data_IF_036107076853
#
_entry.id   IF_036107076853
#
_cell.length_a   1.000
_cell.length_b   1.000
_cell.length_c   1.000
_cell.angle_alpha   90.00
_cell.angle_beta   90.00
_cell.angle_gamma   90.00
#
_symmetry.space_group_name_H-M   'P 1'
#
loop_
_entity.id
_entity.type
_entity.pdbx_description
1 polymer ?
#
# COMPACT_ATOMS: atom_id res chain seq x y z
N UNK A 1 -12.42 18.45 -7.10
CA UNK A 1 -10.78 18.32 -7.39
C UNK A 1 -10.52 19.98 -7.40
N UNK A 2 -9.82 19.66 -6.38
CA UNK A 2 -9.57 21.10 -5.84
C UNK A 2 -8.21 21.28 -5.80
N UNK A 3 -7.79 21.96 -7.17
CA UNK A 3 -6.30 22.33 -7.52
C UNK A 3 -5.65 23.38 -6.39
N UNK A 4 -4.98 23.38 -5.98
CA UNK A 4 -3.86 24.29 -5.04
C UNK A 4 -2.51 24.52 -6.09
N UNK A 5 -2.56 26.07 -6.23
CA UNK A 5 -2.08 26.64 -7.05
C UNK A 5 -0.67 26.75 -5.44
N UNK A 6 0.12 25.68 -5.47
CA UNK A 6 1.28 25.31 -4.34
C UNK A 6 2.50 25.66 -5.20
N UNK A 7 3.29 27.12 -5.00
CA UNK A 7 4.70 27.50 -5.60
C UNK A 7 5.72 26.57 -4.82
N UNK A 8 6.16 25.04 -4.87
CA UNK A 8 7.18 24.51 -4.71
C UNK A 8 8.24 25.17 -5.13
N UNK A 9 9.19 25.79 -5.10
CA UNK A 9 10.58 26.01 -5.33
C UNK A 9 10.92 25.75 -7.09
N UNK A 10 10.51 26.86 -7.85
CA UNK A 10 11.08 26.85 -9.00
C UNK A 10 10.63 26.38 -10.01
N UNK A 11 9.62 25.05 -9.80
CA UNK A 11 9.20 24.53 -11.01
C UNK A 11 7.73 24.89 -11.68
N UNK A 12 8.17 25.57 -12.70
CA UNK A 12 6.61 25.66 -13.35
C UNK A 12 5.73 24.82 -13.77
N UNK A 13 4.86 24.26 -12.82
CA UNK A 13 4.49 23.28 -13.36
C UNK A 13 2.98 22.85 -12.53
N UNK A 14 2.14 21.95 -12.86
CA UNK A 14 1.22 21.44 -11.94
C UNK A 14 1.40 19.83 -11.52
N UNK A 15 2.01 20.01 -9.89
CA UNK A 15 2.00 19.04 -8.82
C UNK A 15 0.68 17.80 -8.94
N UNK A 16 0.52 16.48 -9.41
CA UNK A 16 -0.10 15.58 -9.36
C UNK A 16 0.34 14.59 -8.03
N UNK A 17 -0.48 14.84 -7.19
CA UNK A 17 -0.78 13.76 -6.37
C UNK A 17 -0.59 12.50 -6.39
N UNK A 18 -0.41 11.30 -6.67
CA UNK A 18 -0.29 10.35 -6.99
C UNK A 18 -0.76 9.23 -5.57
N UNK A 19 -0.86 9.69 -4.53
CA UNK A 19 -1.06 8.92 -3.24
C UNK A 19 -2.78 8.73 -2.63
N UNK A 20 -3.08 7.75 -1.82
CA UNK A 20 -4.33 7.62 -1.34
C UNK A 20 -3.77 8.61 0.50
N UNK A 21 -4.95 8.48 1.03
CA UNK A 21 -4.59 9.41 2.38
C UNK A 21 -4.00 7.76 2.98
N UNK A 22 -3.22 8.60 4.16
CA UNK A 22 -2.67 7.25 5.03
C UNK A 22 -3.27 7.19 6.40
N UNK A 23 -4.06 6.94 6.46
CA UNK A 23 -5.10 6.34 8.21
C UNK A 23 -5.68 4.95 7.93
N UNK A 24 -5.88 4.88 9.60
CA UNK A 24 -6.64 4.09 9.96
C UNK A 24 -7.57 2.85 9.05
N UNK A 25 -7.77 3.78 7.86
CA UNK A 25 -8.63 3.05 6.78
C UNK A 25 -7.74 2.41 5.68
N UNK A 26 -6.81 2.89 5.38
CA UNK A 26 -5.57 2.54 5.12
C UNK A 26 -5.73 0.41 4.96
N UNK A 27 -5.86 0.17 4.10
CA UNK A 27 -5.78 -1.65 3.42
C UNK A 27 -5.07 -2.25 3.45
N UNK A 28 -4.57 -3.24 4.34
CA UNK A 28 -3.95 -3.87 4.54
C UNK A 28 -3.87 -5.75 4.29
N UNK A 29 -2.96 -6.36 4.04
CA UNK A 29 -3.29 -7.59 3.90
C UNK A 29 -3.78 -8.17 4.82
N UNK A 30 -4.76 -9.24 4.92
CA UNK A 30 -5.40 -9.72 6.21
C UNK A 30 -4.75 -10.20 7.53
N UNK A 31 -3.69 -10.25 7.37
CA UNK A 31 -2.56 -10.90 7.90
C UNK A 31 -0.97 -10.10 8.74
N UNK A 32 -1.48 -8.87 7.89
CA UNK A 32 -0.53 -7.60 8.47
C UNK A 32 -0.87 -6.52 9.54
N UNK A 33 0.39 -6.19 9.67
CA UNK A 33 0.04 -5.46 11.18
C UNK A 33 -0.94 -3.64 10.32
N UNK A 34 -2.18 -3.71 10.60
CA UNK A 34 -2.48 -2.04 10.15
C UNK A 34 -2.35 -1.07 10.63
N UNK A 35 -2.23 0.23 9.78
CA UNK A 35 -2.25 1.26 10.69
C UNK A 35 -2.84 1.31 12.25
N UNK A 36 -1.91 2.06 12.70
CA UNK A 36 -2.04 2.59 13.81
C UNK A 36 -1.41 3.86 14.24
N UNK A 37 -2.32 4.89 14.69
CA UNK A 37 -1.88 5.87 15.18
C UNK A 37 -2.58 6.32 16.57
N UNK A 38 -1.24 6.52 17.48
CA UNK A 38 -0.84 6.71 18.98
C UNK A 38 -1.24 8.32 18.93
N UNK A 39 -1.76 9.27 19.52
CA UNK A 39 -1.39 11.01 19.96
C UNK A 39 -0.78 10.75 21.00
N UNK A 40 0.35 11.42 21.04
CA UNK A 40 1.28 11.67 22.30
C UNK A 40 1.27 13.17 22.86
N UNK A 41 0.80 13.89 22.10
CA UNK A 41 0.76 15.78 22.53
C UNK A 41 -0.07 16.15 21.42
N UNK A 42 -1.25 16.59 21.89
CA UNK A 42 -1.67 17.72 20.74
C UNK A 42 -2.40 18.81 21.67
N UNK A 43 -1.74 19.88 21.24
CA UNK A 43 -2.17 21.44 22.33
C UNK A 43 -1.23 22.64 22.14
N UNK A 44 -1.70 23.39 23.02
CA UNK A 44 -0.43 24.93 22.62
C UNK A 44 -0.10 24.12 24.03
N UNK A 45 1.39 24.58 23.70
CA UNK A 45 2.33 24.32 24.91
C UNK A 45 2.42 25.86 25.79
N UNK A 46 3.36 26.18 26.53
CA UNK A 46 3.74 27.13 27.16
C UNK A 46 3.76 28.20 27.33
N UNK A 47 4.46 27.84 26.30
CA UNK A 47 5.13 29.07 25.09
C UNK A 47 4.37 29.80 24.31
N UNK A 48 3.15 28.98 24.36
CA UNK A 48 2.45 29.78 23.65
C UNK A 48 2.35 29.17 21.52
N UNK A 49 2.75 28.29 21.71
CA UNK A 49 2.31 27.82 19.89
C UNK A 49 2.11 26.55 20.27
N UNK A 50 1.24 25.91 19.22
CA UNK A 50 0.73 24.67 18.98
C UNK A 50 2.04 23.65 18.65
N UNK A 51 1.68 22.03 19.25
CA UNK A 51 2.49 21.47 19.41
C UNK A 51 1.78 19.82 18.44
N UNK A 52 2.28 19.09 18.00
CA UNK A 52 1.75 18.34 17.68
C UNK A 52 2.60 16.69 17.64
N UNK A 53 2.37 15.90 18.35
CA UNK A 53 3.12 14.25 18.26
C UNK A 53 2.36 13.07 18.07
N UNK A 54 2.87 12.47 17.42
CA UNK A 54 1.97 10.86 17.58
C UNK A 54 3.39 9.72 16.99
N UNK A 55 2.84 8.75 17.90
CA UNK A 55 3.39 7.68 17.46
C UNK A 55 2.73 6.83 16.72
N UNK A 56 3.30 6.44 15.25
CA UNK A 56 2.61 5.24 14.18
C UNK A 56 3.55 4.28 13.81
N UNK A 57 2.27 2.99 13.77
CA UNK A 57 3.07 1.54 13.55
C UNK A 57 2.11 1.26 12.27
N UNK A 58 2.80 0.26 11.90
CA UNK A 58 2.17 0.02 10.26
C UNK A 58 3.33 -1.18 9.90
N UNK A 59 2.24 -1.94 9.23
CA UNK A 59 3.30 -3.10 8.10
C UNK A 59 3.98 -2.45 7.12
N UNK A 60 5.42 -2.22 6.13
CA UNK A 60 5.89 -1.84 5.32
C UNK A 60 5.16 -1.98 4.01
N UNK A 61 4.36 -2.54 4.16
CA UNK A 61 3.59 -3.27 2.49
C UNK A 61 1.97 -2.71 2.81
N UNK A 62 1.32 -1.47 3.47
CA UNK A 62 0.32 -1.39 3.11
C UNK A 62 0.30 0.21 2.52
N UNK A 63 -1.43 0.81 2.25
CA UNK A 63 -0.95 1.90 1.53
C UNK A 63 -1.71 2.19 0.12
N UNK A 64 -1.47 2.96 -0.30
CA UNK A 64 -1.53 3.68 -1.80
C UNK A 64 -2.43 2.90 -2.38
N UNK A 65 -3.78 2.74 -1.93
CA UNK A 65 -5.05 2.32 -2.81
C UNK A 65 -6.64 2.35 -1.83
N UNK A 66 -7.32 2.66 -2.45
CA UNK A 66 -8.91 2.82 -2.71
C UNK A 66 -9.93 1.90 -2.74
N UNK A 67 -10.27 0.87 -1.93
CA UNK A 67 -11.09 -0.27 -2.25
C UNK A 67 -12.29 0.07 -1.65
N UNK A 68 -13.65 0.50 -2.42
CA UNK A 68 -14.82 0.99 -1.75
C UNK A 68 -15.51 -0.34 -1.85
N UNK A 69 -14.99 -1.51 -2.56
CA UNK A 69 -15.61 -2.76 -2.29
C UNK A 69 -14.78 -3.65 -1.93
N UNK A 70 -14.22 -3.61 -1.03
CA UNK A 70 -12.89 -4.63 -0.48
C UNK A 70 -13.59 -6.01 -0.58
N UNK A 71 -14.66 -6.50 -1.13
CA UNK A 71 -15.07 -8.06 -1.54
C UNK A 71 -14.47 -8.13 -3.29
N UNK A 72 -14.96 -7.24 -3.70
CA UNK A 72 -14.69 -6.95 -5.31
C UNK A 72 -13.57 -7.24 -5.70
N UNK A 73 -12.56 -6.84 -4.86
CA UNK A 73 -10.96 -6.47 -5.04
C UNK A 73 -10.42 -8.04 -4.60
N UNK A 74 -10.58 -7.99 -3.31
CA UNK A 74 -10.57 -9.25 -2.34
C UNK A 74 -10.56 -10.37 -2.80
N UNK A 75 -11.65 -10.53 -3.76
CA UNK A 75 -12.85 -11.59 -3.91
C UNK A 75 -13.55 -12.35 -3.13
N UNK A 76 -12.87 -11.97 -1.74
CA UNK A 76 -13.37 -12.58 -0.34
C UNK A 76 -13.49 -11.88 0.71
N UNK A 77 -14.50 -11.48 1.49
CA UNK A 77 -14.80 -11.37 3.03
C UNK A 77 -14.23 -11.52 4.36
N UNK A 78 -13.18 -12.94 4.03
CA UNK A 78 -12.66 -13.85 5.02
C UNK A 78 -11.33 -13.00 5.34
N UNK A 79 -10.89 -13.09 6.57
CA UNK A 79 -9.73 -12.57 6.89
C UNK A 79 -8.94 -13.56 7.36
N UNK A 80 -7.33 -12.64 8.35
CA UNK A 80 -6.40 -13.59 8.38
C UNK A 80 -6.37 -15.03 7.68
N UNK A 81 -5.10 -15.76 7.85
CA UNK A 81 -4.65 -16.11 6.62
C UNK A 81 -6.21 -17.45 6.50
N UNK A 82 -7.18 -17.83 6.63
CA UNK A 82 -8.42 -17.89 5.67
C UNK A 82 -8.27 -17.77 4.44
N UNK A 83 -8.18 -16.33 4.39
CA UNK A 83 -8.27 -15.81 3.36
C UNK A 83 -7.40 -15.57 1.84
N UNK A 84 -6.01 -16.01 2.26
CA UNK A 84 -5.05 -16.33 1.41
C UNK A 84 -5.27 -17.09 0.18
N UNK A 85 -5.75 -17.96 0.30
CA UNK A 85 -6.23 -19.00 -0.55
C UNK A 85 -7.08 -17.97 -1.89
N UNK A 86 -8.26 -17.59 -1.28
CA UNK A 86 -8.61 -16.40 -2.22
C UNK A 86 -8.73 -15.03 -2.50
N UNK A 87 -7.66 -14.81 -2.60
CA UNK A 87 -7.31 -13.26 -3.08
C UNK A 87 -6.73 -14.10 -4.39
N UNK A 88 -7.28 -13.21 -5.08
CA UNK A 88 -6.84 -12.54 -6.80
C UNK A 88 -7.30 -11.52 -7.25
N UNK A 89 -5.75 -10.76 -7.42
CA UNK A 89 -5.54 -9.52 -8.17
C UNK A 89 -5.51 -9.59 -9.78
N UNK A 90 -5.57 -9.04 -10.80
CA UNK A 90 -4.53 -8.84 -11.92
C UNK A 90 -3.26 -8.56 -11.83
N UNK A 91 -2.61 -9.22 -12.45
CA UNK A 91 -1.05 -9.14 -12.81
C UNK A 91 -0.51 -9.03 -13.92
N UNK A 92 0.20 -9.08 -14.34
CA UNK A 92 1.21 -9.11 -15.46
C UNK A 92 1.89 -10.35 -16.03
N UNK A 93 1.22 -10.75 -17.49
CA UNK A 93 1.91 -12.29 -18.16
C UNK A 93 3.95 -11.97 -17.67
N UNK A 94 4.53 -13.16 -17.56
CA UNK A 94 5.25 -13.53 -17.75
C UNK A 94 6.14 -12.70 -18.97
N UNK A 95 5.07 -12.88 -20.39
CA UNK A 95 5.74 -12.29 -21.85
C UNK A 95 5.61 -10.83 -22.17
N UNK A 96 4.33 -10.65 -21.31
CA UNK A 96 5.09 -8.68 -21.15
C UNK A 96 5.97 -7.77 -20.43
N UNK A 97 6.10 -8.72 -19.14
CA UNK A 97 7.09 -8.82 -18.14
C UNK A 97 8.60 -9.15 -18.81
N UNK A 98 8.70 -9.69 -19.37
CA UNK A 98 9.75 -9.92 -20.40
C UNK A 98 10.33 -9.34 -21.65
N UNK A 99 9.14 -8.90 -22.40
CA UNK A 99 8.88 -8.32 -23.20
C UNK A 99 9.35 -6.59 -23.19
N UNK A 100 8.60 -6.01 -21.69
CA UNK A 100 8.86 -4.89 -21.56
C UNK A 100 10.60 -4.63 -20.95
N UNK A 101 10.84 -5.71 -19.74
CA UNK A 101 12.49 -5.56 -19.09
C UNK A 101 13.43 -5.85 -20.72
N UNK A 102 13.23 -6.46 -21.46
CA UNK A 102 14.47 -6.96 -22.84
C UNK A 102 14.25 -6.12 -23.64
N UNK A 103 13.48 -5.59 -24.35
CA UNK A 103 12.59 -4.79 -25.73
C UNK A 103 12.60 -3.54 -25.59
N UNK A 104 12.05 -2.97 -24.22
CA UNK A 104 11.60 -1.53 -23.86
C UNK A 104 12.50 -1.18 -23.12
N UNK A 105 13.29 -1.58 -22.18
CA UNK A 105 14.21 -1.04 -21.49
C UNK A 105 13.49 0.09 -20.29
N UNK A 106 12.63 -0.51 -19.43
CA UNK A 106 12.04 0.46 -19.01
C UNK A 106 12.61 0.08 -17.44
N UNK A 107 12.51 0.86 -16.33
CA UNK A 107 13.27 1.17 -14.91
C UNK A 107 12.34 0.31 -14.09
N UNK A 108 10.77 0.10 -14.57
CA UNK A 108 10.09 -0.29 -13.47
C UNK A 108 8.72 -0.29 -13.87
N UNK A 109 7.77 -1.19 -13.26
CA UNK A 109 6.25 -1.09 -13.73
C UNK A 109 5.54 -1.38 -12.44
N UNK A 110 4.47 -0.11 -12.37
CA UNK A 110 3.73 0.12 -11.25
C UNK A 110 2.27 -0.28 -11.83
N UNK A 111 1.73 -1.09 -10.38
CA UNK A 111 0.37 -1.11 -10.65
C UNK A 111 -0.38 0.18 -9.62
N UNK A 112 -1.93 0.25 -9.73
CA UNK A 112 -2.45 1.08 -8.71
C UNK A 112 -2.80 -0.09 -8.02
N UNK A 113 -2.52 -1.06 -7.69
CA UNK A 113 -3.07 -2.50 -7.34
C UNK A 113 -1.92 -3.16 -6.09
N UNK A 114 -2.09 -3.45 -4.87
CA UNK A 114 -1.13 -3.98 -4.14
C UNK A 114 -0.72 -5.43 -4.47
N UNK A 115 -0.83 -5.79 -5.97
CA UNK A 115 -0.65 -6.98 -6.54
C UNK A 115 0.92 -7.09 -6.98
N UNK A 116 1.85 -5.85 -6.88
CA UNK A 116 2.98 -6.43 -7.31
C UNK A 116 4.22 -6.58 -6.45
N UNK A 117 4.00 -6.38 -4.86
CA UNK A 117 4.66 -6.38 -4.23
C UNK A 117 4.66 -7.88 -3.35
N UNK A 118 3.70 -8.54 -3.55
CA UNK A 118 3.20 -9.64 -2.76
C UNK A 118 2.94 -11.40 -3.36
N UNK A 119 2.79 -10.91 -4.74
CA UNK A 119 2.66 -12.23 -5.87
C UNK A 119 4.38 -12.63 -5.93
N UNK A 120 5.07 -12.38 -5.45
CA UNK A 120 6.67 -12.77 -5.50
C UNK A 120 6.69 -13.30 -3.98
N UNK A 121 6.27 -12.76 -2.88
CA UNK A 121 6.42 -13.58 -1.55
C UNK A 121 5.41 -15.19 -1.50
N UNK A 122 4.29 -15.08 -2.19
CA UNK A 122 3.41 -16.47 -2.48
C UNK A 122 4.56 -17.11 -3.09
N UNK A 123 5.38 -17.12 -4.16
CA UNK A 123 6.50 -17.75 -4.64
C UNK A 123 8.06 -17.77 -4.73
N UNK A 124 8.17 -16.89 -3.39
CA UNK A 124 9.57 -17.54 -3.36
C UNK A 124 9.69 -18.25 -2.24
N UNK A 125 8.70 -18.62 -1.08
CA UNK A 125 8.53 -18.97 0.17
C UNK A 125 7.95 -20.36 -0.15
N UNK A 126 8.75 -21.53 -0.71
CA UNK A 126 7.77 -23.25 0.10
C UNK A 126 7.67 -22.85 0.94
N UNK A 127 6.34 -23.58 1.07
CA UNK A 127 5.45 -23.91 2.03
C UNK A 127 6.81 -24.70 3.22
N UNK A 128 7.06 -24.37 4.50
CA UNK A 128 7.98 -24.80 4.85
C UNK A 128 6.71 -26.51 5.02
N UNK A 129 7.91 -27.37 4.79
CA UNK A 129 7.38 -29.03 4.88
C UNK A 129 7.29 -29.04 6.14
N UNK A 130 5.84 -28.87 6.59
CA UNK A 130 5.70 -29.69 7.86
C UNK A 130 5.69 -31.05 7.62
N UNK A 131 6.19 -31.45 8.50
CA UNK A 131 6.35 -33.03 8.73
C UNK A 131 5.16 -33.78 9.07
N UNK A 132 4.25 -34.57 8.22
CA UNK A 132 3.53 -35.11 9.17
C UNK A 132 3.73 -36.13 10.00
N UNK A 133 2.96 -35.95 11.48
CA UNK A 133 3.12 -37.28 12.40
C UNK A 133 3.23 -38.62 12.25
#
# INVERSE_FOLDING_TARGET
MTAWTGSAAGHIGSILDMTYAYDENTIYWPNATPFKLTSEFHGMTGKGYWYAANFYAASEHGGTQFYPDPKNVLGTDKKGLPALPELSFPAFSRESAEFLTKQRNIKGIALTHQALIMASQLNFYPAPCVPAP
#
